data_IF_992132922859
#
_entry.id   IF_992132922859
#
_cell.length_a   1.000
_cell.length_b   1.000
_cell.length_c   1.000
_cell.angle_alpha   90.00
_cell.angle_beta   90.00
_cell.angle_gamma   90.00
#
_symmetry.space_group_name_H-M   'P 1'
#
loop_
_entity.id
_entity.type
_entity.pdbx_description
1 polymer ?
#
# COMPACT_ATOMS: atom_id res chain seq x y z
N UNK A 1 -6.02 -35.06 37.21
CA UNK A 1 -5.98 -33.94 36.75
C UNK A 1 -7.66 -33.17 37.19
N UNK A 2 -7.09 -31.98 37.49
CA UNK A 2 -8.28 -31.42 37.77
C UNK A 2 -9.29 -30.78 37.10
N UNK A 3 -10.64 -31.56 37.77
CA UNK A 3 -11.33 -31.06 37.30
C UNK A 3 -12.16 -29.74 36.80
N UNK A 4 -11.54 -29.11 35.64
CA UNK A 4 -11.99 -27.95 35.31
C UNK A 4 -13.45 -27.60 35.17
N UNK A 5 -13.87 -26.48 35.98
CA UNK A 5 -15.03 -26.14 35.52
C UNK A 5 -15.71 -25.94 34.34
N UNK A 6 -16.78 -25.72 33.88
CA UNK A 6 -16.82 -25.88 32.31
C UNK A 6 -17.18 -24.79 31.75
N UNK A 7 -17.31 -23.09 32.64
CA UNK A 7 -17.23 -22.30 32.22
C UNK A 7 -15.48 -21.46 31.89
N UNK A 8 -14.02 -22.55 33.04
CA UNK A 8 -13.42 -21.81 32.61
C UNK A 8 -13.01 -22.50 31.39
N UNK A 9 -13.49 -23.74 31.30
CA UNK A 9 -13.19 -24.44 29.29
C UNK A 9 -13.70 -23.44 28.40
N UNK A 10 -14.94 -23.25 28.72
CA UNK A 10 -15.55 -22.01 27.21
C UNK A 10 -14.34 -20.52 27.64
N UNK A 11 -14.25 -20.00 28.41
CA UNK A 11 -13.26 -19.03 28.61
C UNK A 11 -11.69 -18.86 28.18
N UNK A 12 -11.22 -19.88 28.22
CA UNK A 12 -10.18 -20.18 27.80
C UNK A 12 -10.39 -20.58 25.82
N UNK A 13 -11.24 -21.11 25.68
CA UNK A 13 -11.32 -20.87 24.17
C UNK A 13 -11.83 -19.92 23.22
N UNK A 14 -12.71 -18.76 23.99
CA UNK A 14 -13.19 -17.45 23.79
C UNK A 14 -11.86 -16.80 23.76
N UNK A 15 -10.51 -16.56 24.84
CA UNK A 15 -9.45 -15.93 24.92
C UNK A 15 -8.70 -15.99 23.92
N UNK A 16 -8.55 -17.48 23.43
CA UNK A 16 -8.03 -18.16 22.22
C UNK A 16 -8.01 -17.53 21.02
N UNK A 17 -9.41 -17.33 20.74
CA UNK A 17 -10.07 -16.89 19.49
C UNK A 17 -9.56 -15.47 19.25
N UNK A 18 -9.91 -14.61 20.67
CA UNK A 18 -9.68 -13.17 20.90
C UNK A 18 -8.27 -13.39 20.37
N UNK A 19 -7.27 -13.66 20.98
CA UNK A 19 -5.74 -13.94 20.53
C UNK A 19 -5.67 -13.97 19.43
N UNK A 20 -6.55 -14.99 18.17
CA UNK A 20 -5.93 -15.00 16.97
C UNK A 20 -6.51 -13.92 15.95
N UNK A 21 -7.70 -13.02 16.78
CA UNK A 21 -8.59 -11.84 15.52
C UNK A 21 -7.43 -10.84 15.73
N UNK A 22 -7.25 -11.12 17.41
CA UNK A 22 -6.08 -9.72 17.62
C UNK A 22 -4.49 -10.00 16.53
N UNK A 23 -4.32 -11.39 16.50
CA UNK A 23 -2.65 -11.22 15.52
C UNK A 23 -2.92 -10.97 14.13
N UNK A 24 -4.35 -11.83 13.77
CA UNK A 24 -5.02 -11.54 11.83
C UNK A 24 -5.06 -9.87 11.83
N UNK A 25 -5.63 -9.47 12.87
CA UNK A 25 -5.64 -7.67 12.70
C UNK A 25 -4.35 -7.09 12.26
N UNK A 26 -3.39 -7.40 13.17
CA UNK A 26 -1.85 -6.62 13.38
C UNK A 26 -1.47 -7.39 12.17
N UNK A 27 -1.67 -8.35 11.32
CA UNK A 27 -0.99 -8.88 10.52
C UNK A 27 -1.46 -7.82 8.87
N UNK A 28 -2.27 -8.08 8.97
CA UNK A 28 -3.68 -6.62 8.09
C UNK A 28 -3.04 -5.47 8.09
N UNK A 29 -2.52 -4.87 8.96
CA UNK A 29 -2.39 -3.25 8.96
C UNK A 29 -1.10 -3.43 8.86
N UNK A 30 -0.27 -4.11 8.98
CA UNK A 30 1.54 -4.43 8.96
C UNK A 30 1.90 -4.41 7.36
N UNK A 31 0.42 -5.18 6.71
CA UNK A 31 0.58 -5.92 5.15
C UNK A 31 -0.27 -4.64 4.45
N UNK A 32 -0.95 -3.69 4.86
CA UNK A 32 -1.42 -2.65 4.46
C UNK A 32 -0.35 -1.19 4.70
N UNK A 33 0.10 -0.99 5.63
CA UNK A 33 1.17 -0.02 5.45
C UNK A 33 2.20 -0.52 5.23
N UNK A 34 3.01 -1.63 4.58
CA UNK A 34 3.56 -2.04 3.65
C UNK A 34 3.37 -1.50 1.96
N UNK A 35 2.37 -1.97 2.09
CA UNK A 35 1.72 -2.05 0.46
C UNK A 35 2.11 -0.42 0.21
N UNK A 36 1.28 0.65 0.87
CA UNK A 36 1.32 2.41 0.88
C UNK A 36 2.64 2.27 0.30
N UNK A 37 3.65 2.06 1.64
CA UNK A 37 5.03 2.41 1.10
C UNK A 37 4.97 2.00 0.34
N UNK A 38 5.71 1.14 -0.46
CA UNK A 38 5.81 0.32 -1.42
C UNK A 38 5.68 1.29 -3.08
N UNK A 39 4.10 1.56 -3.11
CA UNK A 39 3.70 2.70 -3.78
C UNK A 39 3.93 3.90 -3.51
N UNK A 40 3.82 4.36 -2.54
CA UNK A 40 4.86 5.76 -2.19
C UNK A 40 6.40 5.77 -2.69
N UNK A 41 6.67 5.06 -2.21
CA UNK A 41 8.46 4.59 -3.27
C UNK A 41 8.40 4.40 -4.69
N UNK A 42 7.80 3.71 -4.95
CA UNK A 42 7.33 3.58 -6.49
C UNK A 42 7.01 5.21 -6.93
N UNK A 43 6.49 6.06 -6.58
CA UNK A 43 5.99 7.40 -6.80
C UNK A 43 7.39 8.57 -6.62
N UNK A 44 7.77 8.29 -5.36
CA UNK A 44 9.07 9.06 -5.28
C UNK A 44 10.19 8.75 -6.22
N UNK A 45 10.69 7.65 -6.48
CA UNK A 45 11.44 7.32 -7.62
C UNK A 45 10.86 7.71 -9.08
N UNK A 46 9.55 7.43 -9.57
CA UNK A 46 8.97 8.10 -10.72
C UNK A 46 9.68 9.68 -11.00
N UNK A 47 9.52 10.46 -9.78
CA UNK A 47 9.95 11.73 -9.52
C UNK A 47 11.58 12.10 -9.57
N UNK A 48 12.43 11.21 -9.06
CA UNK A 48 13.50 11.33 -8.73
C UNK A 48 14.66 10.80 -10.67
N UNK A 49 13.48 10.12 -11.68
CA UNK A 49 13.92 9.81 -12.84
C UNK A 49 13.54 11.14 -13.47
N UNK A 50 12.61 12.14 -13.16
CA UNK A 50 12.00 13.63 -13.61
C UNK A 50 13.48 14.59 -13.44
N UNK A 51 14.09 14.40 -12.02
CA UNK A 51 14.92 15.29 -11.84
C UNK A 51 16.34 14.53 -12.68
N UNK A 52 16.63 13.56 -12.66
CA UNK A 52 17.84 13.17 -13.51
C UNK A 52 17.53 13.54 -14.97
N UNK A 53 16.11 13.45 -15.24
CA UNK A 53 15.99 14.10 -16.76
C UNK A 53 16.28 15.53 -17.31
N UNK A 54 15.90 16.30 -16.04
CA UNK A 54 16.12 17.34 -16.14
C UNK A 54 17.71 18.20 -16.24
N UNK A 55 18.49 17.54 -15.52
CA UNK A 55 19.49 17.06 -15.32
C UNK A 55 19.84 16.94 -17.01
N UNK A 56 19.77 15.84 -17.81
CA UNK A 56 20.36 15.74 -18.87
C UNK A 56 19.79 16.58 -20.09
N UNK A 57 18.89 17.16 -19.84
CA UNK A 57 18.60 18.44 -20.78
C UNK A 57 19.24 19.91 -20.71
N UNK A 58 19.50 19.98 -19.33
CA UNK A 58 20.28 21.01 -19.08
C UNK A 58 21.75 21.00 -19.42
N UNK A 59 21.71 22.58 -20.86
CA UNK A 59 22.69 22.89 -21.48
C UNK A 59 24.04 22.93 -20.49
N UNK A 60 23.89 23.48 -19.51
CA UNK A 60 25.38 23.92 -18.17
C UNK A 60 25.41 22.52 -17.54
N UNK A 61 25.09 21.22 -17.69
CA UNK A 61 25.74 20.29 -17.07
C UNK A 61 26.09 18.78 -18.01
N UNK A 62 26.92 19.47 -18.63
CA UNK A 62 27.40 18.82 -20.22
C UNK A 62 28.95 18.33 -19.21
N UNK A 63 29.16 18.42 -18.38
CA UNK A 63 30.61 17.57 -17.50
C UNK A 63 30.41 16.22 -17.57
N UNK A 64 31.08 15.22 -17.99
CA UNK A 64 31.08 13.95 -18.35
C UNK A 64 30.75 13.75 -16.76
N UNK A 65 31.26 13.65 -15.64
CA UNK A 65 30.95 12.93 -14.35
C UNK A 65 29.97 13.70 -13.85
N UNK A 66 28.67 14.84 -14.11
CA UNK A 66 27.74 15.19 -13.90
C UNK A 66 26.64 14.11 -14.70
N UNK A 67 27.10 14.09 -15.91
CA UNK A 67 26.62 13.26 -17.14
C UNK A 67 26.20 12.11 -16.87
N UNK A 68 27.55 11.21 -16.11
CA UNK A 68 27.34 9.92 -15.97
C UNK A 68 26.61 9.83 -14.60
N UNK A 69 26.10 10.78 -13.41
CA UNK A 69 25.83 10.41 -11.88
C UNK A 69 24.26 10.78 -12.74
N UNK A 70 23.91 11.40 -13.38
CA UNK A 70 22.79 11.79 -14.12
C UNK A 70 22.04 10.10 -14.78
N UNK A 71 22.90 10.09 -15.47
CA UNK A 71 21.84 8.11 -16.25
C UNK A 71 22.19 7.55 -15.09
N UNK A 72 23.31 7.41 -13.72
CA UNK A 72 22.96 6.49 -12.89
C UNK A 72 21.68 6.57 -12.09
N UNK A 73 21.38 8.32 -11.95
CA UNK A 73 20.58 8.33 -10.88
C UNK A 73 19.49 8.20 -11.14
N UNK A 74 18.93 8.19 -12.33
CA UNK A 74 18.00 7.55 -13.90
C UNK A 74 17.52 6.28 -13.59
N UNK A 75 18.60 5.25 -13.59
CA UNK A 75 18.77 3.89 -13.79
C UNK A 75 18.70 3.48 -11.98
N UNK A 76 18.84 3.94 -11.57
CA UNK A 76 18.77 3.81 -9.87
C UNK A 76 17.18 4.17 -9.89
N UNK A 77 16.61 4.93 -9.93
CA UNK A 77 15.36 4.84 -10.05
C UNK A 77 14.23 4.51 -9.98
N UNK A 78 14.53 4.10 -11.68
CA UNK A 78 13.75 3.17 -12.53
C UNK A 78 13.94 2.14 -11.94
N UNK A 79 15.25 1.00 -11.83
CA UNK A 79 15.10 -0.21 -10.81
C UNK A 79 14.16 -0.02 -9.74
N UNK A 80 14.16 0.92 -8.85
CA UNK A 80 13.59 0.93 -7.98
C UNK A 80 11.84 0.83 -8.11
N UNK A 81 11.53 1.54 -9.37
CA UNK A 81 10.34 1.70 -10.05
C UNK A 81 9.99 0.22 -9.66
N UNK A 82 10.45 -0.19 -10.67
CA UNK A 82 10.25 -1.90 -11.42
C UNK A 82 10.54 -2.88 -9.79
N UNK A 83 11.08 -2.56 -9.38
CA UNK A 83 11.49 -3.38 -8.05
C UNK A 83 9.68 -3.22 -7.35
N UNK A 84 9.55 -2.09 -7.05
CA UNK A 84 8.23 -1.79 -6.57
C UNK A 84 6.61 -2.14 -7.33
N UNK A 85 7.27 -1.97 -8.55
CA UNK A 85 5.92 -2.81 -9.33
C UNK A 85 5.80 -4.14 -9.45
N UNK A 86 6.96 -4.80 -9.40
CA UNK A 86 6.84 -6.15 -8.99
C UNK A 86 5.88 -6.64 -7.88
N UNK A 87 6.68 -5.57 -7.40
CA UNK A 87 5.95 -6.26 -5.86
C UNK A 87 4.06 -5.72 -5.27
N UNK A 88 3.81 -4.84 -6.10
CA UNK A 88 2.32 -4.47 -5.66
C UNK A 88 1.40 -5.36 -6.88
N UNK A 89 2.03 -5.53 -8.15
CA UNK A 89 1.45 -6.73 -9.29
C UNK A 89 1.31 -8.00 -8.90
N UNK A 90 1.80 -8.76 -7.75
CA UNK A 90 2.25 -9.85 -7.45
C UNK A 90 0.79 -9.85 -6.40
N UNK A 91 0.47 -8.95 -5.85
CA UNK A 91 -0.77 -8.66 -4.52
C UNK A 91 -2.12 -8.85 -5.34
N UNK A 92 -3.00 -9.63 -4.73
CA UNK A 92 -4.62 -9.62 -5.12
C UNK A 92 -4.94 -7.96 -4.91
N UNK A 93 -5.92 -7.74 -5.90
CA UNK A 93 -6.10 -6.22 -5.96
C UNK A 93 -7.81 -6.30 -6.05
N UNK A 94 -8.51 -5.36 -5.26
CA UNK A 94 -9.92 -5.14 -5.39
C UNK A 94 -10.40 -4.69 -6.73
N UNK A 95 -11.49 -4.91 -7.22
CA UNK A 95 -12.21 -4.43 -8.56
C UNK A 95 -11.49 -3.44 -9.01
N UNK A 96 -11.83 -2.02 -7.50
CA UNK A 96 -11.33 -0.73 -8.42
C UNK A 96 -9.90 -0.26 -8.26
N UNK A 97 -8.85 -1.41 -8.09
CA UNK A 97 -7.44 -1.00 -7.78
C UNK A 97 -6.91 -1.80 -9.02
N UNK A 98 -7.54 -3.32 -9.27
CA UNK A 98 -7.31 -3.85 -10.62
C UNK A 98 -7.49 -3.02 -12.08
N UNK A 99 -8.71 -2.01 -11.75
CA UNK A 99 -9.05 -0.96 -12.89
C UNK A 99 -7.52 0.69 -13.02
N UNK A 100 -7.35 1.00 -11.76
CA UNK A 100 -6.90 2.02 -11.64
C UNK A 100 -5.36 1.52 -12.40
N UNK A 101 -5.09 -0.03 -12.31
CA UNK A 101 -3.37 -0.30 -12.01
C UNK A 101 -3.54 -0.92 -13.56
N UNK A 102 -4.87 -1.37 -14.30
CA UNK A 102 -5.16 -1.42 -15.92
C UNK A 102 -5.01 -0.07 -16.20
N UNK A 103 -5.35 0.88 -16.19
CA UNK A 103 -5.27 2.29 -16.59
C UNK A 103 -3.43 2.99 -16.26
N UNK A 104 -3.25 2.04 -15.02
CA UNK A 104 -1.70 2.78 -14.80
C UNK A 104 -0.80 2.39 -16.11
N UNK A 105 -0.91 1.22 -16.37
CA UNK A 105 -0.30 0.17 -17.44
C UNK A 105 0.57 0.77 -18.44
N UNK A 106 -0.71 1.11 -19.62
CA UNK A 106 -0.34 2.39 -21.03
C UNK A 106 0.21 3.45 -20.72
N UNK A 107 -0.25 3.71 -19.16
CA UNK A 107 0.57 5.54 -19.65
C UNK A 107 1.96 5.35 -19.10
N UNK A 108 2.13 4.22 -18.14
CA UNK A 108 3.68 3.92 -18.21
C UNK A 108 4.43 3.84 -18.97
N UNK A 109 4.02 2.70 -20.08
CA UNK A 109 4.28 2.57 -21.11
C UNK A 109 4.84 3.38 -22.31
N UNK A 110 3.23 4.50 -21.85
CA UNK A 110 3.94 5.88 -22.76
C UNK A 110 4.88 6.85 -22.13
N UNK A 111 4.94 7.21 -21.60
CA UNK A 111 5.55 7.75 -20.91
C UNK A 111 7.09 7.29 -20.84
N UNK A 112 7.45 5.90 -20.83
CA UNK A 112 9.01 5.44 -20.68
C UNK A 112 9.52 5.36 -22.06
N UNK A 113 8.54 5.21 -23.14
CA UNK A 113 9.32 5.50 -24.49
C UNK A 113 9.39 6.78 -24.64
N UNK A 114 9.09 8.05 -24.24
CA UNK A 114 9.71 9.29 -24.37
C UNK A 114 10.53 9.43 -23.47
N UNK A 115 10.66 8.92 -22.13
CA UNK A 115 11.86 9.11 -21.23
C UNK A 115 12.88 8.51 -22.09
N UNK A 116 12.86 7.44 -22.84
CA UNK A 116 14.11 7.05 -23.44
C UNK A 116 14.06 7.46 -24.79
N UNK A 117 13.10 8.07 -25.19
CA UNK A 117 13.86 9.03 -26.31
C UNK A 117 14.69 10.29 -26.21
N UNK A 118 14.24 10.78 -24.59
CA UNK A 118 14.96 12.32 -24.47
C UNK A 118 16.38 11.27 -23.80
N UNK A 119 16.36 10.26 -23.18
CA UNK A 119 17.74 9.52 -23.16
C UNK A 119 18.50 9.25 -24.27
N UNK A 120 18.00 9.07 -25.32
CA UNK A 120 18.65 8.64 -26.60
C UNK A 120 19.49 9.94 -27.50
N UNK A 121 18.69 11.33 -27.43
CA UNK A 121 19.09 12.46 -27.91
C UNK A 121 19.87 12.76 -26.89
N UNK A 122 19.83 12.98 -25.42
CA UNK A 122 21.32 13.28 -24.28
C UNK A 122 22.40 12.23 -24.78
N UNK A 123 22.47 10.99 -24.87
CA UNK A 123 23.66 10.11 -25.24
C UNK A 123 24.24 10.69 -26.60
N UNK A 124 23.27 11.24 -27.49
CA UNK A 124 24.24 11.86 -28.70
C UNK A 124 24.79 13.20 -28.67
N UNK A 125 24.27 13.98 -27.32
CA UNK A 125 24.24 15.66 -27.43
C UNK A 125 25.81 14.59 -26.59
N UNK A 126 26.02 13.68 -25.93
CA UNK A 126 27.38 13.85 -25.09
C UNK A 126 28.64 12.79 -26.33
N UNK A 127 28.43 12.24 -27.20
CA UNK A 127 28.85 11.61 -28.48
C UNK A 127 29.44 12.67 -28.91
N UNK A 128 28.49 13.93 -29.61
CA UNK A 128 28.98 15.12 -30.05
C UNK A 128 30.13 15.92 -29.16
N UNK A 129 29.76 15.69 -28.07
CA UNK A 129 30.53 16.81 -27.14
C UNK A 129 32.14 16.27 -27.00
N UNK A 130 31.88 14.86 -27.08
CA UNK A 130 33.02 14.13 -27.04
C UNK A 130 33.90 14.17 -27.79
N UNK A 131 33.24 14.01 -29.08
CA UNK A 131 33.98 14.04 -30.32
C UNK A 131 34.87 15.94 -30.56
N UNK A 132 34.60 17.01 -29.42
CA UNK A 132 35.16 17.74 -29.26
C UNK A 132 34.08 19.20 -30.18
N UNK A 133 33.03 18.84 -30.51
CA UNK A 133 31.80 19.56 -30.94
C UNK A 133 31.53 20.79 -29.55
N UNK A 134 31.51 21.63 -29.70
CA UNK A 134 31.78 23.22 -28.87
C UNK A 134 29.86 23.22 -28.75
N UNK A 135 29.68 23.41 -27.96
CA UNK A 135 28.29 23.86 -26.95
C UNK A 135 27.68 24.81 -27.94
N UNK A 136 28.17 25.99 -28.75
CA UNK A 136 27.68 26.75 -29.34
C UNK A 136 27.78 25.95 -30.96
N UNK A 137 27.39 24.85 -31.21
CA UNK A 137 27.46 24.58 -32.47
C UNK A 137 26.37 23.97 -32.97
N UNK A 138 25.69 24.56 -33.85
CA UNK A 138 24.22 24.19 -34.69
C UNK A 138 23.85 22.62 -34.19
N UNK A 139 24.66 22.31 -34.38
CA UNK A 139 24.20 20.26 -34.29
C UNK A 139 23.93 20.07 -33.20
N UNK A 140 24.28 21.00 -31.94
CA UNK A 140 24.52 20.50 -30.37
C UNK A 140 23.30 21.26 -29.72
N UNK A 141 23.06 22.21 -30.71
CA UNK A 141 21.92 23.32 -30.13
C UNK A 141 20.55 22.44 -30.63
N UNK A 142 20.41 22.06 -31.85
CA UNK A 142 19.82 21.30 -32.62
C UNK A 142 19.30 20.46 -31.23
N UNK A 143 20.21 19.66 -31.07
CA UNK A 143 19.85 18.24 -30.30
C UNK A 143 19.29 18.77 -29.03
N UNK A 144 19.42 19.85 -28.32
CA UNK A 144 19.37 20.88 -27.24
C UNK A 144 18.00 20.77 -26.99
N UNK A 145 17.14 21.48 -28.37
CA UNK A 145 15.84 22.05 -28.38
C UNK A 145 15.23 20.53 -28.79
N UNK A 146 15.40 20.25 -29.63
CA UNK A 146 14.85 18.62 -29.24
C UNK A 146 14.61 17.41 -28.06
N UNK A 147 15.76 17.79 -27.11
CA UNK A 147 15.76 17.01 -26.10
C UNK A 147 14.89 17.73 -25.08
N UNK A 148 15.23 19.25 -25.34
CA UNK A 148 13.85 19.62 -24.58
C UNK A 148 12.57 19.55 -24.77
N UNK A 149 12.21 19.81 -26.04
CA UNK A 149 10.69 19.20 -26.20
C UNK A 149 10.26 17.99 -26.47
N UNK A 150 11.24 16.78 -26.16
CA UNK A 150 10.72 15.63 -25.63
C UNK A 150 10.51 15.52 -24.28
N UNK A 151 11.77 16.51 -23.79
CA UNK A 151 11.34 16.16 -22.17
C UNK A 151 9.74 16.81 -21.86
N UNK A 152 9.58 17.99 -22.54
CA UNK A 152 7.95 18.70 -22.39
C UNK A 152 7.40 17.70 -22.58
N UNK A 153 7.45 17.03 -23.81
CA UNK A 153 6.05 15.74 -24.16
C UNK A 153 6.15 14.78 -23.17
N UNK A 154 7.48 14.01 -21.87
CA UNK A 154 7.60 13.19 -21.16
C UNK A 154 6.97 13.66 -20.28
N UNK A 155 7.34 14.77 -19.84
CA UNK A 155 6.71 15.56 -18.55
C UNK A 155 5.16 15.16 -18.58
N UNK A 156 4.76 15.88 -20.01
CA UNK A 156 3.10 15.83 -19.92
C UNK A 156 2.28 14.82 -19.69
N UNK A 157 3.14 13.57 -20.30
CA UNK A 157 2.72 11.68 -19.53
C UNK A 157 2.91 11.55 -18.22
N UNK A 158 3.87 12.06 -17.50
CA UNK A 158 4.62 11.92 -16.51
C UNK A 158 3.02 12.26 -15.11
N UNK A 159 2.73 13.46 -15.84
CA UNK A 159 1.53 13.58 -14.89
C UNK A 159 0.45 13.23 -14.83
N UNK A 160 -0.60 12.62 -16.12
CA UNK A 160 -1.27 11.47 -15.82
C UNK A 160 -0.70 9.97 -14.98
N UNK A 161 0.53 9.69 -15.35
CA UNK A 161 0.68 8.12 -14.97
C UNK A 161 1.09 8.87 -13.52
N UNK A 162 1.42 9.75 -12.66
CA UNK A 162 1.79 10.33 -11.57
C UNK A 162 0.28 10.59 -11.01
N UNK A 163 -0.75 11.16 -11.34
CA UNK A 163 -1.87 11.02 -10.79
C UNK A 163 -2.62 9.69 -10.90
N UNK A 164 -2.60 8.75 -11.84
CA UNK A 164 -2.91 7.18 -11.44
C UNK A 164 -2.34 6.80 -10.48
N UNK A 165 -1.61 6.83 -10.38
CA UNK A 165 -0.71 6.19 -8.96
C UNK A 165 -1.10 6.89 -7.77
N UNK A 166 -0.89 8.38 -7.81
CA UNK A 166 -1.06 9.22 -6.53
C UNK A 166 -2.77 8.70 -6.35
N UNK A 167 -3.84 8.08 -7.71
CA UNK A 167 -5.16 7.77 -7.31
C UNK A 167 -4.73 6.27 -6.50
N UNK A 168 -3.95 5.43 -6.42
CA UNK A 168 -3.77 4.12 -6.22
C UNK A 168 -3.87 4.26 -4.55
N UNK A 169 -2.29 5.11 -4.25
CA UNK A 169 -2.00 5.22 -2.77
C UNK A 169 -3.37 5.80 -1.96
N UNK A 170 -3.99 6.71 -2.57
CA UNK A 170 -5.55 7.68 -2.07
C UNK A 170 -6.42 6.81 -2.05
N UNK A 171 -6.33 5.18 -2.51
CA UNK A 171 -7.34 4.24 -2.62
C UNK A 171 -6.96 3.14 -1.64
N UNK A 172 -5.98 2.81 -2.02
CA UNK A 172 -5.28 1.93 -0.26
C UNK A 172 -5.29 2.65 1.05
N UNK A 173 -4.99 4.13 1.48
CA UNK A 173 -4.98 4.61 1.89
C UNK A 173 -6.50 5.00 2.51
N UNK A 174 -7.49 5.10 1.92
CA UNK A 174 -9.38 5.17 2.44
C UNK A 174 -8.92 3.93 2.66
N UNK A 175 -8.99 2.79 2.51
CA UNK A 175 -9.38 1.32 2.57
C UNK A 175 -8.62 1.17 4.44
N UNK A 176 -7.27 1.60 4.61
CA UNK A 176 -6.84 1.70 5.55
C UNK A 176 -7.40 1.98 6.90
N UNK A 177 -8.18 3.73 6.34
CA UNK A 177 -8.45 4.50 7.27
C UNK A 177 -9.63 3.61 7.51
N UNK A 178 -10.24 2.93 6.30
CA UNK A 178 -12.26 2.63 7.04
C UNK A 178 -12.22 1.49 7.88
N UNK A 179 -10.77 0.42 7.38
CA UNK A 179 -10.93 -0.45 7.89
C UNK A 179 -10.07 -0.25 9.46
N UNK A 180 -9.27 0.39 10.01
CA UNK A 180 -8.94 0.52 11.29
C UNK A 180 -10.01 1.62 11.95
N UNK A 181 -11.07 2.14 10.91
CA UNK A 181 -12.31 2.94 11.86
C UNK A 181 -13.54 1.99 12.09
N UNK A 182 -13.49 0.62 11.21
CA UNK A 182 -14.24 -0.49 11.32
C UNK A 182 -13.35 -1.57 12.23
N UNK A 183 -12.46 -1.55 12.68
CA UNK A 183 -12.19 -2.42 13.88
C UNK A 183 -12.09 -1.75 15.04
N UNK A 184 -11.84 -0.28 15.10
CA UNK A 184 -12.92 0.24 16.52
C UNK A 184 -14.08 0.44 16.84
N UNK A 185 -15.27 0.16 15.81
CA UNK A 185 -16.49 -0.07 16.14
C UNK A 185 -16.71 -1.12 16.36
N UNK A 186 -15.67 -2.48 15.89
CA UNK A 186 -16.01 -3.82 15.99
C UNK A 186 -15.51 -4.15 17.29
N UNK A 187 -14.08 -3.58 18.16
CA UNK A 187 -13.65 -3.69 19.50
C UNK A 187 -14.50 -3.25 19.90
N UNK A 188 -14.87 -1.87 19.88
CA UNK A 188 -16.10 -1.07 21.01
C UNK A 188 -17.51 -2.06 21.19
N UNK A 189 -18.15 -2.74 20.31
CA UNK A 189 -18.74 -3.99 20.19
C UNK A 189 -18.62 -5.26 21.03
N UNK A 190 -17.26 -5.41 20.49
CA UNK A 190 -17.23 -6.82 21.13
C UNK A 190 -16.96 -6.75 22.67
N UNK A 191 -16.15 -5.88 23.09
CA UNK A 191 -15.78 -5.19 24.84
C UNK A 191 -17.38 -4.89 25.45
N UNK A 192 -17.94 -4.26 24.49
CA UNK A 192 -19.82 -4.26 25.27
C UNK A 192 -20.87 -5.69 25.25
N UNK A 193 -20.51 -6.37 24.54
CA UNK A 193 -20.79 -8.02 24.01
C UNK A 193 -20.08 -8.27 25.44
N UNK A 194 -18.39 -8.47 25.76
CA UNK A 194 -17.73 -9.12 26.55
C UNK A 194 -18.62 -9.09 28.33
N UNK A 195 -18.78 -7.97 28.25
CA UNK A 195 -19.40 -7.63 30.05
C UNK A 195 -20.85 -8.05 29.68
N UNK A 196 -21.57 -8.02 28.67
CA UNK A 196 -22.59 -7.88 28.89
C UNK A 196 -23.06 -9.68 29.25
N UNK A 197 -21.97 -10.61 28.37
CA UNK A 197 -21.85 -11.98 28.67
C UNK A 197 -21.34 -12.03 29.94
N UNK A 198 -20.17 -11.19 30.77
CA UNK A 198 -19.72 -11.21 31.78
C UNK A 198 -20.70 -11.43 33.46
N UNK A 199 -21.63 -10.20 32.82
CA UNK A 199 -22.64 -9.99 33.93
C UNK A 199 -24.04 -10.68 33.85
N UNK A 200 -24.53 -11.11 32.58
CA UNK A 200 -25.16 -12.45 32.61
C UNK A 200 -24.86 -13.65 33.24
N UNK A 201 -23.41 -14.27 32.92
CA UNK A 201 -22.65 -15.21 33.62
C UNK A 201 -22.40 -15.00 35.31
N UNK A 202 -22.61 -13.54 35.62
CA UNK A 202 -22.73 -13.75 36.63
C UNK A 202 -24.08 -13.73 37.84
N UNK A 203 -24.78 -13.26 36.94
CA UNK A 203 -26.52 -13.56 37.39
C UNK A 203 -26.97 -14.92 37.04
N UNK A 204 -26.12 -15.80 36.41
CA UNK A 204 -26.21 -17.18 36.08
C UNK A 204 -25.63 -17.92 37.80
N UNK A 205 -26.00 -18.18 38.60
CA UNK A 205 -25.52 -18.93 39.42
C UNK A 205 -26.95 -20.09 40.12
N UNK A 206 -25.75 -21.48 39.60
CA UNK A 206 -27.13 -22.31 39.78
C UNK A 206 -27.87 -22.97 41.16
N UNK A 207 -27.13 -22.13 42.38
CA UNK A 207 -28.06 -22.25 43.17
C UNK A 207 -29.22 -21.22 43.59
N UNK A 208 -29.91 -21.15 42.33
CA UNK A 208 -31.44 -20.22 42.60
C UNK A 208 -32.52 -21.03 41.23
N UNK A 209 -31.90 -22.44 40.74
CA UNK A 209 -32.55 -23.07 40.39
C UNK A 209 -33.07 -24.58 41.51
N UNK A 210 -32.91 -24.62 42.96
CA UNK A 210 -33.45 -25.55 43.30
C UNK A 210 -34.71 -26.35 43.33
N UNK A 211 -35.29 -26.86 42.25
CA UNK A 211 -36.42 -27.84 42.14
C UNK A 211 -36.96 -27.85 43.11
N UNK A 212 -38.03 -27.58 43.88
CA UNK A 212 -38.66 -27.63 44.73
C UNK A 212 -39.94 -28.35 43.89
N UNK A 213 -39.39 -29.69 44.45
CA UNK A 213 -40.37 -31.00 44.01
C UNK A 213 -41.49 -30.90 44.59
N UNK A 214 -42.93 -31.62 44.10
CA UNK A 214 -44.02 -31.49 44.88
C UNK A 214 -44.06 -32.74 44.96
N UNK A 215 -44.29 -32.45 46.30
CA UNK A 215 -44.52 -33.73 47.20
C UNK A 215 -44.60 -33.48 48.97
N UNK A 216 -45.94 -33.99 49.86
CA UNK A 216 -46.61 -34.30 49.36
C UNK A 216 -47.99 -34.08 50.04
N UNK A 217 -48.82 -34.16 49.15
CA UNK A 217 -50.90 -33.89 49.28
C UNK A 217 -50.97 -35.05 50.54
N UNK A 218 -51.32 -35.13 51.69
CA UNK A 218 -51.48 -36.13 52.02
C UNK A 218 -52.97 -36.00 52.89
N UNK A 219 -54.03 -36.87 51.86
CA UNK A 219 -55.12 -36.64 52.40
C UNK A 219 -55.63 -37.81 52.81
N UNK A 220 -56.55 -37.96 53.64
CA UNK A 220 -57.90 -38.44 54.27
C UNK A 220 -57.42 -39.78 54.29
N UNK A 221 -58.05 -40.45 55.47
CA UNK A 221 -59.12 -41.13 55.87
C UNK A 221 -59.12 -41.82 57.52
N UNK A 222 -60.80 -41.47 58.17
CA UNK A 222 -61.44 -42.37 58.85
C UNK A 222 -60.60 -43.99 59.46
N UNK A 223 -60.95 -43.97 60.40
CA UNK A 223 -61.91 -44.22 61.70
C UNK A 223 -61.81 -43.76 63.12
#
# INVERSE_FOLDING_TARGET
>A
MKKMKLGMKLAIAFCALALIAVIIGAVGINGLNSLMRNLDEMKEALGEVLVGERGLVNRSMMRSDLRKSQYSFIDGALKKTDEGWKRYETLPKTVEEAKIWSEFKPLWKTWRAKHEYVRRLSEKKNELAAAGVELGDSRLTELDERAFTASLAARTDWLSLNKSLQSLIELNGKAALSEGKAADRTQASALATLIVAILIGKKWSPRDTAFKGPGHYRKKARK
#
